data_IF_318985649182
#
_entry.id   IF_318985649182
#
_cell.length_a   1.000
_cell.length_b   1.000
_cell.length_c   1.000
_cell.angle_alpha   90.00
_cell.angle_beta   90.00
_cell.angle_gamma   90.00
#
_symmetry.space_group_name_H-M   'P 1'
#
loop_
_entity.id
_entity.type
_entity.pdbx_description
1 polymer ?
#
# COMPACT_ATOMS: atom_id res chain seq x y z
N UNK A 1 -11.35 -25.85 -2.42
CA UNK A 1 -12.28 -25.01 -3.09
C UNK A 1 -11.88 -25.13 -4.85
N UNK A 2 -13.07 -25.10 -5.15
CA UNK A 2 -12.91 -24.89 -6.91
C UNK A 2 -12.22 -23.79 -7.49
N UNK A 3 -11.30 -24.20 -8.51
CA UNK A 3 -10.48 -23.12 -9.38
C UNK A 3 -11.38 -21.72 -9.74
N UNK A 4 -10.49 -20.40 -8.69
CA UNK A 4 -11.24 -19.72 -9.61
C UNK A 4 -10.92 -19.26 -10.89
N UNK A 5 -11.67 -19.57 -12.00
CA UNK A 5 -12.06 -19.02 -13.47
C UNK A 5 -11.70 -17.80 -13.72
N UNK A 6 -10.30 -17.59 -13.94
CA UNK A 6 -10.44 -16.11 -14.71
C UNK A 6 -10.58 -16.08 -16.36
N UNK A 7 -11.58 -15.85 -16.48
CA UNK A 7 -12.45 -15.62 -18.21
C UNK A 7 -11.08 -15.30 -19.04
N UNK A 8 -10.21 -15.82 -20.07
CA UNK A 8 -10.06 -15.24 -21.10
C UNK A 8 -10.62 -13.94 -21.71
N UNK A 9 -10.79 -13.14 -21.54
CA UNK A 9 -11.37 -11.66 -21.86
C UNK A 9 -11.36 -11.75 -23.23
N UNK A 10 -10.90 -12.51 -24.66
CA UNK A 10 -10.42 -12.14 -25.94
C UNK A 10 -10.98 -13.32 -26.28
N UNK A 11 -12.65 -12.82 -26.74
CA UNK A 11 -13.71 -13.52 -28.12
C UNK A 11 -15.21 -12.78 -27.32
N UNK A 12 -15.34 -12.25 -28.27
CA UNK A 12 -17.29 -11.53 -28.07
C UNK A 12 -18.20 -12.88 -27.40
N UNK A 13 -18.43 -13.36 -26.78
CA UNK A 13 -18.98 -14.59 -26.21
C UNK A 13 -20.17 -13.47 -25.09
N UNK A 14 -21.55 -13.07 -25.26
CA UNK A 14 -22.06 -12.01 -24.07
C UNK A 14 -21.69 -13.39 -22.95
N UNK A 15 -21.21 -13.51 -22.24
CA UNK A 15 -21.73 -13.75 -20.84
C UNK A 15 -22.66 -13.36 -20.13
N UNK A 16 -23.13 -14.34 -19.43
CA UNK A 16 -24.64 -13.83 -18.77
C UNK A 16 -24.82 -14.69 -17.60
N UNK A 17 -25.15 -14.05 -16.37
CA UNK A 17 -26.18 -15.15 -15.34
C UNK A 17 -27.60 -15.13 -15.24
N UNK A 18 -28.36 -16.02 -14.88
CA UNK A 18 -29.63 -15.30 -14.84
C UNK A 18 -29.85 -15.95 -13.06
N UNK A 19 -30.82 -14.95 -12.85
CA UNK A 19 -31.14 -15.03 -10.99
C UNK A 19 -32.71 -15.03 -11.10
N UNK A 20 -33.18 -16.17 -10.47
CA UNK A 20 -34.45 -16.58 -10.05
C UNK A 20 -35.02 -15.82 -8.42
N UNK A 21 -36.17 -15.06 -8.38
CA UNK A 21 -36.52 -14.92 -6.90
C UNK A 21 -37.53 -16.30 -6.99
N UNK A 22 -37.21 -16.89 -6.30
CA UNK A 22 -38.00 -18.20 -5.45
C UNK A 22 -39.40 -18.10 -5.11
N UNK A 23 -39.26 -16.48 -4.17
CA UNK A 23 -40.65 -16.48 -3.66
C UNK A 23 -41.63 -15.39 -4.60
N UNK A 24 -41.35 -15.03 -6.14
CA UNK A 24 -42.67 -14.83 -7.21
C UNK A 24 -42.66 -15.64 -8.18
N UNK A 25 -41.10 -16.30 -8.53
CA UNK A 25 -40.89 -16.88 -9.54
C UNK A 25 -40.35 -16.17 -11.11
N UNK A 26 -39.74 -15.03 -10.90
CA UNK A 26 -39.68 -13.93 -11.60
C UNK A 26 -38.08 -14.14 -11.91
N UNK A 27 -37.45 -14.17 -13.05
CA UNK A 27 -36.06 -14.18 -13.57
C UNK A 27 -35.40 -13.31 -14.23
N UNK A 28 -34.42 -13.14 -14.48
CA UNK A 28 -33.31 -11.70 -15.04
C UNK A 28 -32.31 -12.40 -15.41
N UNK A 29 -31.69 -12.17 -16.54
CA UNK A 29 -30.81 -12.21 -17.59
C UNK A 29 -30.04 -10.80 -17.03
N UNK A 30 -28.65 -11.41 -16.76
CA UNK A 30 -27.86 -9.75 -16.19
C UNK A 30 -26.33 -10.37 -16.74
N UNK A 31 -26.08 -9.50 -17.89
CA UNK A 31 -24.52 -9.49 -18.27
C UNK A 31 -23.50 -9.67 -17.72
N UNK A 32 -22.45 -10.25 -17.52
CA UNK A 32 -21.05 -10.26 -16.82
C UNK A 32 -20.21 -9.32 -18.19
N UNK A 33 -19.87 -8.22 -17.71
CA UNK A 33 -19.19 -7.14 -18.18
C UNK A 33 -18.11 -7.00 -17.12
N UNK A 34 -16.56 -7.14 -18.06
CA UNK A 34 -15.11 -7.37 -16.96
C UNK A 34 -14.87 -8.55 -15.95
N UNK A 35 -15.72 -9.64 -15.98
CA UNK A 35 -15.57 -10.16 -14.83
C UNK A 35 -16.56 -9.81 -14.01
N UNK A 36 -17.58 -9.01 -14.07
CA UNK A 36 -18.02 -8.47 -12.99
C UNK A 36 -19.67 -8.18 -13.61
N UNK A 37 -20.41 -8.13 -12.12
CA UNK A 37 -22.39 -7.72 -12.64
C UNK A 37 -22.25 -7.11 -11.76
N UNK A 38 -23.26 -5.80 -12.57
CA UNK A 38 -23.66 -4.50 -11.85
C UNK A 38 -24.87 -5.23 -10.94
N UNK A 39 -24.28 -4.48 -9.73
CA UNK A 39 -25.44 -4.85 -8.63
C UNK A 39 -26.41 -3.88 -8.28
N UNK A 40 -26.44 -2.52 -9.63
CA UNK A 40 -27.96 -2.35 -9.84
C UNK A 40 -28.81 -2.95 -10.88
N UNK A 41 -28.40 -3.77 -11.61
CA UNK A 41 -29.18 -5.05 -12.10
C UNK A 41 -29.97 -5.80 -11.72
N UNK A 42 -29.44 -6.60 -10.48
CA UNK A 42 -30.02 -7.65 -9.74
C UNK A 42 -30.85 -7.17 -9.09
N UNK A 43 -30.68 -5.56 -8.22
CA UNK A 43 -31.83 -4.78 -7.34
C UNK A 43 -32.91 -5.03 -8.26
N UNK A 44 -32.96 -4.90 -9.39
CA UNK A 44 -34.48 -4.87 -10.17
C UNK A 44 -35.19 -5.78 -9.92
N UNK A 45 -34.62 -6.90 -9.91
CA UNK A 45 -35.72 -8.25 -9.12
C UNK A 45 -35.80 -8.27 -8.25
N UNK A 46 -34.86 -8.27 -6.92
CA UNK A 46 -34.65 -8.32 -5.59
C UNK A 46 -34.89 -6.71 -5.07
N UNK A 47 -35.48 -6.34 -4.91
CA UNK A 47 -36.02 -5.03 -4.25
C UNK A 47 -35.56 -5.23 -2.40
N UNK A 48 -34.51 -4.57 -1.51
CA UNK A 48 -34.51 -4.71 -0.44
C UNK A 48 -33.94 -5.75 0.12
N UNK A 49 -33.33 -6.63 -1.00
CA UNK A 49 -32.16 -7.62 -0.53
C UNK A 49 -30.60 -6.76 -0.74
N UNK A 50 -29.82 -7.69 -0.15
CA UNK A 50 -28.49 -7.30 -0.06
C UNK A 50 -27.42 -8.14 -0.12
N UNK A 51 -26.07 -8.10 -1.31
CA UNK A 51 -24.92 -9.06 -0.60
C UNK A 51 -24.41 -8.81 1.02
N UNK A 52 -24.37 -9.80 1.75
CA UNK A 52 -23.60 -9.46 2.50
C UNK A 52 -22.34 -9.92 2.43
N UNK A 53 -21.43 -8.49 2.29
CA UNK A 53 -19.74 -9.48 2.27
C UNK A 53 -18.91 -8.29 3.69
N UNK A 54 -18.79 -8.59 4.29
CA UNK A 54 -18.41 -7.33 5.49
C UNK A 54 -16.85 -7.48 5.02
N UNK A 55 -15.85 -7.80 4.34
CA UNK A 55 -14.86 -7.30 3.73
C UNK A 55 -14.15 -7.46 2.81
N UNK A 56 -15.73 -7.04 1.89
CA UNK A 56 -15.38 -7.01 0.22
C UNK A 56 -14.22 -8.11 -0.21
N UNK A 57 -14.37 -9.24 0.27
CA UNK A 57 -14.13 -10.45 0.38
C UNK A 57 -14.22 -11.15 -1.30
N UNK A 58 -15.43 -11.09 -2.32
CA UNK A 58 -16.08 -11.17 -3.50
C UNK A 58 -17.01 -10.31 -4.02
N UNK A 59 -16.60 -8.89 -3.83
CA UNK A 59 -17.22 -8.04 -4.15
C UNK A 59 -16.42 -6.70 -4.75
N UNK A 60 -16.27 -6.34 -6.02
CA UNK A 60 -15.59 -5.38 -6.88
C UNK A 60 -16.08 -3.96 -6.58
N UNK A 61 -15.62 -2.95 -5.63
CA UNK A 61 -15.88 -1.81 -4.91
C UNK A 61 -15.80 -0.61 -6.47
N UNK A 62 -15.16 -0.60 -7.38
CA UNK A 62 -14.84 0.21 -8.41
C UNK A 62 -14.46 -0.27 -9.26
N UNK A 63 -14.37 0.23 -10.52
CA UNK A 63 -13.44 -0.14 -11.89
C UNK A 63 -12.35 0.64 -12.09
N UNK A 64 -11.18 0.02 -12.14
CA UNK A 64 -10.35 1.13 -12.57
C UNK A 64 -9.23 0.61 -13.48
N UNK A 65 -8.34 1.39 -14.02
CA UNK A 65 -7.32 1.09 -15.06
C UNK A 65 -6.03 1.36 -14.48
N UNK A 66 -5.46 1.44 -13.22
CA UNK A 66 -4.45 1.64 -12.62
C UNK A 66 -3.57 0.47 -12.53
N UNK A 67 -3.91 -0.77 -11.45
CA UNK A 67 -3.27 -1.58 -11.16
C UNK A 67 -3.84 -2.94 -11.60
N UNK A 68 -3.48 -3.55 -12.68
CA UNK A 68 -4.17 -5.26 -13.08
C UNK A 68 -3.15 -5.89 -12.25
N UNK A 69 -3.83 -7.20 -11.30
CA UNK A 69 -3.69 -8.17 -10.27
C UNK A 69 -4.15 -9.07 -10.78
N UNK A 70 -2.97 -10.36 -11.00
CA UNK A 70 -3.48 -11.56 -11.31
C UNK A 70 -3.13 -12.60 -10.36
N UNK A 71 -3.96 -12.69 -9.10
CA UNK A 71 -2.97 -13.88 -7.98
C UNK A 71 -3.35 -15.24 -8.18
N UNK A 72 -3.94 -15.51 -9.35
CA UNK A 72 -3.69 -17.11 -9.51
C UNK A 72 -2.72 -17.14 -10.80
N UNK A 73 -2.37 -16.65 -11.46
CA UNK A 73 -0.91 -16.76 -12.07
C UNK A 73 0.73 -15.70 -11.69
N UNK A 74 0.10 -14.77 -10.67
CA UNK A 74 1.17 -14.19 -10.07
C UNK A 74 1.97 -12.87 -11.26
N UNK A 75 0.55 -12.15 -11.55
CA UNK A 75 0.91 -11.54 -12.09
C UNK A 75 0.40 -9.65 -11.97
N UNK A 76 1.11 -8.77 -11.83
CA UNK A 76 1.27 -7.31 -11.09
C UNK A 76 2.09 -6.69 -12.80
N UNK A 77 0.71 -5.95 -13.29
CA UNK A 77 1.01 -4.57 -14.30
C UNK A 77 0.26 -3.03 -13.17
N UNK A 78 1.34 -2.62 -13.56
CA UNK A 78 0.97 -0.76 -13.44
C UNK A 78 0.70 -0.47 -14.63
N UNK A 79 -0.81 0.07 -15.29
CA UNK A 79 -1.35 0.69 -16.54
C UNK A 79 -0.90 -0.39 -17.97
N UNK A 80 -0.75 -1.42 -17.48
CA UNK A 80 -0.07 -2.50 -18.97
C UNK A 80 1.20 -2.81 -18.74
N UNK A 81 1.75 -2.27 -17.93
CA UNK A 81 3.17 -2.55 -17.95
C UNK A 81 3.54 -3.62 -16.69
N UNK A 82 4.29 -4.80 -17.12
CA UNK A 82 4.37 -5.68 -16.36
C UNK A 82 5.45 -5.41 -14.93
N UNK A 83 5.70 -5.17 -13.67
CA UNK A 83 6.14 -4.68 -12.62
C UNK A 83 7.98 -5.07 -12.67
N UNK A 84 7.81 -6.60 -13.33
CA UNK A 84 9.41 -6.75 -13.23
C UNK A 84 10.31 -5.57 -14.14
N UNK A 85 9.76 -5.23 -15.51
CA UNK A 85 10.05 -4.28 -16.16
C UNK A 85 10.20 -2.94 -15.60
N UNK A 86 9.41 -2.69 -14.73
CA UNK A 86 9.63 -1.34 -13.96
C UNK A 86 10.49 -1.24 -13.37
N UNK A 87 10.48 -2.64 -12.31
CA UNK A 87 11.59 -2.32 -11.31
C UNK A 87 12.94 -3.01 -12.03
N UNK A 88 13.20 -3.14 -13.00
CA UNK A 88 14.76 -3.16 -13.83
C UNK A 88 14.95 -1.91 -14.56
N UNK A 89 13.86 -1.04 -15.02
CA UNK A 89 14.48 -0.36 -15.72
C UNK A 89 13.92 1.07 -15.67
N UNK A 90 12.74 1.52 -14.60
CA UNK A 90 12.08 2.68 -14.30
C UNK A 90 12.74 2.88 -12.47
N UNK A 91 12.22 4.30 -12.94
CA UNK A 91 12.74 5.29 -10.99
C UNK A 91 11.55 5.47 -10.72
N UNK A 92 11.31 5.48 -9.31
CA UNK A 92 10.03 5.75 -8.55
C UNK A 92 8.95 7.03 -9.23
N UNK A 93 9.80 8.02 -9.62
CA UNK A 93 9.22 9.14 -10.05
C UNK A 93 8.76 9.08 -11.08
N UNK A 94 9.55 8.18 -12.53
CA UNK A 94 8.96 7.52 -13.54
C UNK A 94 7.38 6.45 -13.62
N UNK A 95 7.59 5.64 -12.93
CA UNK A 95 6.38 4.79 -12.35
C UNK A 95 5.03 5.85 -11.47
N UNK A 96 5.53 7.04 -10.57
CA UNK A 96 3.90 7.85 -10.72
C UNK A 96 3.93 8.25 -11.81
N UNK A 97 4.86 9.12 -12.73
CA UNK A 97 4.22 9.27 -13.91
C UNK A 97 3.40 8.71 -14.37
N UNK A 98 3.78 7.63 -14.51
CA UNK A 98 2.84 6.46 -15.45
C UNK A 98 1.79 6.18 -14.66
N UNK A 99 1.40 6.50 -13.75
CA UNK A 99 0.40 6.15 -12.55
C UNK A 99 -0.89 6.77 -12.60
N UNK A 100 -0.13 8.30 -13.13
CA UNK A 100 -0.92 9.04 -13.31
C UNK A 100 -1.39 9.53 -14.59
N UNK A 101 -0.53 9.39 -15.60
CA UNK A 101 -0.79 9.68 -16.92
C UNK A 101 -1.38 8.46 -17.83
N UNK A 102 -1.47 7.42 -17.51
CA UNK A 102 -1.67 6.23 -17.75
C UNK A 102 -0.85 6.11 -19.27
N UNK A 103 0.55 6.57 -18.96
CA UNK A 103 1.72 6.20 -20.11
C UNK A 103 2.70 6.65 -19.71
N UNK A 104 3.90 5.67 -20.47
CA UNK A 104 5.55 6.94 -19.59
C UNK A 104 5.58 7.45 -20.52
N UNK A 105 6.33 8.93 -19.53
CA UNK A 105 6.83 10.01 -19.73
C UNK A 105 8.06 9.98 -21.03
N UNK A 106 8.43 10.79 -22.01
CA UNK A 106 9.53 11.29 -22.79
C UNK A 106 10.57 11.69 -21.89
N UNK A 107 11.80 12.20 -22.67
CA UNK A 107 12.86 12.61 -21.87
C UNK A 107 12.43 13.77 -21.34
N UNK A 108 11.59 14.79 -22.05
CA UNK A 108 11.66 16.17 -21.23
C UNK A 108 10.06 16.15 -20.54
N UNK A 109 9.27 15.69 -20.21
CA UNK A 109 8.48 15.45 -19.63
C UNK A 109 8.68 14.83 -18.31
N UNK A 110 9.34 13.71 -18.52
CA UNK A 110 10.32 13.21 -16.79
C UNK A 110 11.32 14.94 -16.25
N UNK A 111 11.92 15.21 -17.17
CA UNK A 111 12.73 16.53 -16.22
C UNK A 111 11.42 16.79 -16.03
N UNK A 112 10.81 17.53 -16.50
CA UNK A 112 9.72 18.54 -15.97
C UNK A 112 9.06 18.26 -14.71
N UNK A 113 8.40 16.91 -14.68
CA UNK A 113 8.31 15.90 -13.77
C UNK A 113 9.07 15.92 -12.64
N UNK A 114 9.93 15.25 -12.41
CA UNK A 114 11.34 15.43 -11.53
C UNK A 114 11.13 17.26 -10.82
N UNK A 115 11.52 17.90 -11.72
CA UNK A 115 11.94 19.51 -11.43
C UNK A 115 10.66 19.71 -10.45
N UNK A 116 9.57 19.34 -11.07
CA UNK A 116 7.85 20.05 -10.41
C UNK A 116 7.82 18.95 -8.70
N UNK A 117 8.33 18.18 -8.63
CA UNK A 117 8.21 17.24 -7.30
C UNK A 117 9.59 18.11 -6.44
N UNK A 118 10.98 18.00 -7.14
CA UNK A 118 12.03 18.84 -6.43
C UNK A 118 11.62 20.01 -5.65
N UNK A 119 10.70 21.14 -6.67
CA UNK A 119 10.56 22.10 -5.87
C UNK A 119 9.27 21.99 -4.53
N UNK A 120 9.11 21.13 -4.54
CA UNK A 120 7.62 21.33 -3.35
C UNK A 120 8.16 20.08 -2.23
N UNK A 121 9.10 19.99 -2.30
CA UNK A 121 9.65 19.16 -0.94
C UNK A 121 9.95 19.78 0.38
N UNK A 122 9.82 21.12 0.67
CA UNK A 122 10.10 21.85 1.58
C UNK A 122 9.07 21.35 2.46
N UNK A 123 8.92 22.04 3.90
CA UNK A 123 7.69 21.86 4.70
C UNK A 123 7.75 23.45 4.84
N UNK A 124 6.64 23.77 5.29
CA UNK A 124 6.06 25.63 6.07
C UNK A 124 7.23 25.56 7.20
N UNK A 125 7.98 26.59 8.08
CA UNK A 125 8.71 26.27 8.43
C UNK A 125 7.60 26.42 10.48
N UNK A 126 6.70 26.62 10.21
CA UNK A 126 5.61 27.15 11.43
C UNK A 126 4.72 25.49 11.09
N UNK A 127 4.78 24.94 10.16
CA UNK A 127 4.52 23.22 10.29
C UNK A 127 5.79 22.60 10.69
N UNK A 128 6.71 22.95 10.38
CA UNK A 128 8.27 22.17 11.13
C UNK A 128 7.78 21.87 12.11
N UNK A 129 8.33 23.16 13.13
CA UNK A 129 8.18 23.67 14.17
C UNK A 129 6.69 23.02 14.84
N UNK A 130 5.68 23.29 14.35
CA UNK A 130 4.61 21.96 14.86
C UNK A 130 5.12 20.60 15.14
N UNK A 131 5.56 19.77 14.08
CA UNK A 131 5.82 18.95 14.33
C UNK A 131 6.41 18.56 15.49
N UNK A 132 7.41 19.07 15.89
CA UNK A 132 8.68 18.88 16.73
C UNK A 132 7.87 19.77 18.06
N UNK A 133 7.10 20.59 18.11
CA UNK A 133 6.25 20.77 19.61
C UNK A 133 5.44 20.29 19.90
N UNK A 134 4.47 19.60 19.17
CA UNK A 134 3.52 18.99 19.93
C UNK A 134 3.26 17.32 19.65
N UNK A 135 4.31 16.94 19.35
CA UNK A 135 4.27 15.49 20.16
C UNK A 135 5.01 14.98 21.05
N UNK A 136 4.81 13.75 21.66
CA UNK A 136 5.70 13.18 23.00
C UNK A 136 6.65 12.53 21.88
N UNK A 137 7.95 12.44 22.62
CA UNK A 137 9.36 12.49 21.92
C UNK A 137 9.28 10.70 21.57
N UNK A 138 8.61 9.99 22.33
CA UNK A 138 8.17 8.31 22.06
C UNK A 138 7.14 8.00 21.24
N UNK A 139 6.37 8.74 20.53
CA UNK A 139 5.59 8.92 19.59
C UNK A 139 5.80 7.81 18.36
N UNK A 140 5.25 6.93 17.89
CA UNK A 140 5.46 6.08 16.84
C UNK A 140 5.36 6.49 15.87
N UNK A 141 7.07 6.86 14.69
CA UNK A 141 7.00 7.58 13.55
C UNK A 141 5.62 8.02 12.67
N UNK A 142 4.78 6.26 12.35
CA UNK A 142 4.02 5.95 11.54
C UNK A 142 2.39 7.12 12.06
N UNK A 143 2.17 7.22 13.23
CA UNK A 143 1.41 8.05 13.73
C UNK A 143 1.78 9.63 13.99
N UNK A 144 3.35 9.89 13.88
CA UNK A 144 3.77 11.23 13.40
C UNK A 144 3.62 11.66 12.17
N UNK A 145 3.50 10.68 11.26
CA UNK A 145 3.19 10.78 9.68
C UNK A 145 2.12 11.01 9.54
N UNK A 146 0.98 9.90 10.06
CA UNK A 146 -0.29 10.23 9.63
C UNK A 146 -0.94 11.81 10.06
N UNK A 147 -0.59 12.02 11.05
CA UNK A 147 -0.69 13.34 11.93
C UNK A 147 -0.87 14.60 11.00
N UNK A 148 0.73 14.18 10.87
CA UNK A 148 1.68 15.36 9.91
C UNK A 148 0.52 15.62 8.68
N UNK A 149 0.62 14.12 7.81
CA UNK A 149 -0.24 14.69 6.39
C UNK A 149 -1.65 15.27 6.80
N UNK A 150 -2.01 14.84 7.92
CA UNK A 150 -3.42 15.63 7.83
C UNK A 150 -3.21 17.25 7.86
N UNK A 151 -2.32 17.11 9.13
CA UNK A 151 -2.17 19.05 8.96
C UNK A 151 -1.45 19.62 7.65
N UNK A 152 -1.39 18.85 6.63
CA UNK A 152 -0.73 19.74 5.50
C UNK A 152 -2.01 20.58 4.75
N UNK A 153 -3.04 19.75 4.81
CA UNK A 153 -4.62 20.28 5.14
C UNK A 153 -4.72 21.73 5.34
N UNK A 154 -4.14 22.18 6.82
CA UNK A 154 -4.27 24.02 7.19
C UNK A 154 -3.42 24.61 6.55
N UNK A 155 -2.60 24.04 5.50
CA UNK A 155 -1.49 25.25 4.71
C UNK A 155 -1.83 25.32 3.50
N UNK A 156 -2.69 24.64 2.72
CA UNK A 156 -3.22 25.00 1.29
C UNK A 156 -4.85 25.28 1.47
N UNK A 157 -5.15 26.08 1.41
CA UNK A 157 -6.29 27.00 1.38
C UNK A 157 -7.39 26.12 -0.08
N UNK A 158 -6.47 26.00 -1.03
CA UNK A 158 -6.53 25.70 -1.92
C UNK A 158 -7.10 24.08 -2.64
N UNK A 159 -6.19 23.05 -1.39
CA UNK A 159 -6.77 21.98 -1.21
C UNK A 159 -8.09 21.52 -1.56
N UNK A 160 -9.11 21.97 -1.32
CA UNK A 160 -10.66 22.16 -1.29
C UNK A 160 -11.15 22.26 -2.50
N UNK A 161 -10.69 22.94 -3.77
CA UNK A 161 -10.81 22.90 -5.31
C UNK A 161 -10.51 21.35 -6.07
N UNK A 162 -11.10 20.72 -5.69
CA UNK A 162 -10.72 19.25 -6.32
C UNK A 162 -11.62 19.15 -7.57
N UNK A 163 -12.30 19.81 -7.94
CA UNK A 163 -12.96 20.05 -8.96
C UNK A 163 -12.28 20.30 -10.31
N UNK A 164 -11.26 21.09 -9.90
CA UNK A 164 -10.21 21.65 -10.87
C UNK A 164 -9.61 20.78 -11.22
N UNK A 165 -8.58 20.46 -12.09
CA UNK A 165 -7.78 19.06 -12.57
C UNK A 165 -6.15 19.63 -12.13
N UNK A 166 -6.08 21.10 -12.29
CA UNK A 166 -4.82 21.48 -12.44
C UNK A 166 -4.43 22.09 -11.01
N UNK A 167 -5.66 22.05 -10.26
CA UNK A 167 -5.31 22.39 -8.38
C UNK A 167 -4.94 20.75 -7.86
N UNK A 168 -6.21 19.85 -8.30
CA UNK A 168 -5.59 18.37 -7.74
C UNK A 168 -4.24 18.28 -8.28
N UNK A 169 -3.76 18.00 -9.52
CA UNK A 169 -2.40 17.64 -9.94
C UNK A 169 -1.61 18.79 -9.00
N UNK A 170 -1.67 19.81 -8.11
CA UNK A 170 -0.76 20.79 -7.28
C UNK A 170 -0.59 19.94 -5.83
N UNK A 171 -1.66 19.55 -5.79
CA UNK A 171 -1.84 19.21 -4.37
C UNK A 171 -1.13 17.47 -4.34
N UNK A 172 -1.16 16.67 -5.61
CA UNK A 172 -0.75 15.25 -5.92
C UNK A 172 0.80 16.11 -5.83
N UNK A 173 1.27 16.11 -6.51
CA UNK A 173 2.53 16.86 -6.50
C UNK A 173 3.12 17.27 -5.14
N UNK A 174 2.52 18.42 -4.65
CA UNK A 174 3.12 18.49 -3.03
C UNK A 174 3.02 17.93 -2.02
N UNK A 175 2.13 16.57 -1.93
CA UNK A 175 2.23 15.34 -1.23
C UNK A 175 3.07 14.12 -1.38
N UNK A 176 3.74 13.71 -2.99
CA UNK A 176 4.40 12.90 -2.87
C UNK A 176 5.49 13.88 -3.06
N UNK A 177 5.77 14.74 -3.17
CA UNK A 177 7.44 15.70 -2.78
C UNK A 177 7.50 15.60 -1.36
N UNK A 178 6.43 15.77 -0.66
CA UNK A 178 6.42 16.18 1.01
C UNK A 178 6.70 14.80 1.88
N UNK A 179 5.90 13.66 1.49
CA UNK A 179 5.91 11.97 2.23
C UNK A 179 7.25 11.72 2.49
N UNK A 180 8.34 12.00 1.71
CA UNK A 180 9.78 11.70 2.15
C UNK A 180 10.33 12.88 3.57
N UNK A 181 10.18 13.72 3.43
CA UNK A 181 10.44 14.86 4.19
C UNK A 181 10.09 14.74 5.55
N UNK A 182 8.94 13.97 5.42
CA UNK A 182 7.71 13.95 6.86
C UNK A 182 7.94 12.59 7.44
N UNK A 183 8.49 12.01 6.84
CA UNK A 183 9.01 10.39 6.99
C UNK A 183 10.02 10.72 7.80
N UNK A 184 11.22 11.32 7.09
CA UNK A 184 12.50 11.52 7.53
C UNK A 184 12.64 12.64 9.12
N UNK A 185 11.41 13.76 8.97
CA UNK A 185 11.09 14.44 10.11
C UNK A 185 11.02 12.88 11.38
N UNK A 186 9.47 12.83 10.82
CA UNK A 186 9.49 11.30 11.98
C UNK A 186 10.48 10.80 12.60
N UNK A 187 11.58 10.34 11.93
CA UNK A 187 12.00 9.56 12.16
C UNK A 187 13.15 10.20 13.09
N UNK A 188 13.58 11.72 12.65
CA UNK A 188 14.48 12.36 13.54
C UNK A 188 14.06 12.85 14.88
N UNK A 189 13.06 13.43 14.45
CA UNK A 189 12.12 13.62 15.72
C UNK A 189 12.02 12.38 17.31
N UNK A 190 11.66 11.10 16.60
CA UNK A 190 11.86 10.08 17.77
C UNK A 190 12.89 10.10 18.27
N UNK A 191 14.33 9.84 17.41
CA UNK A 191 15.61 10.11 17.93
C UNK A 191 16.01 11.25 18.29
N UNK A 192 15.96 12.26 18.66
CA UNK A 192 15.86 13.74 19.27
C UNK A 192 16.88 14.20 18.17
N UNK A 193 17.14 13.82 16.86
CA UNK A 193 17.88 13.72 15.99
C UNK A 193 17.37 15.62 15.54
N UNK A 194 18.16 16.57 15.36
CA UNK A 194 18.45 17.57 13.91
C UNK A 194 17.36 17.53 13.13
N UNK A 195 16.63 18.22 12.63
CA UNK A 195 15.80 17.98 11.13
C UNK A 195 16.77 18.18 9.96
N UNK A 196 16.94 17.50 8.73
CA UNK A 196 17.40 18.11 8.03
C UNK A 196 16.53 18.66 6.72
N UNK A 197 16.80 19.27 6.17
CA UNK A 197 16.50 19.44 4.86
C UNK A 197 16.74 18.97 3.69
N UNK A 198 15.49 18.74 2.74
CA UNK A 198 15.66 18.31 1.34
C UNK A 198 16.87 19.02 0.49
N UNK A 199 17.49 18.78 -0.26
CA UNK A 199 18.44 18.64 -0.96
C UNK A 199 18.06 18.38 -2.43
N UNK A 200 17.97 19.68 -3.10
CA UNK A 200 17.01 19.97 -4.68
C UNK A 200 18.09 19.26 -5.77
N UNK A 201 18.93 19.29 -5.60
CA UNK A 201 20.55 18.69 -6.68
C UNK A 201 20.43 16.83 -6.28
N UNK A 202 19.81 16.21 -5.55
CA UNK A 202 19.73 14.81 -5.03
C UNK A 202 18.57 14.51 -6.28
N UNK A 203 18.39 13.10 -5.93
CA UNK A 203 16.90 12.61 -6.42
C UNK A 203 16.11 12.10 -5.59
N UNK A 204 14.72 11.59 -6.10
CA UNK A 204 14.08 11.08 -4.62
C UNK A 204 14.45 10.65 -3.97
N UNK A 205 14.62 9.15 -3.93
CA UNK A 205 15.41 8.00 -2.81
C UNK A 205 16.83 8.68 -2.35
N UNK A 206 17.86 9.19 -3.05
CA UNK A 206 19.11 9.77 -2.14
C UNK A 206 18.47 10.89 -1.26
N UNK A 207 17.81 11.50 -1.72
CA UNK A 207 17.46 12.91 -0.79
C UNK A 207 16.69 12.34 0.21
N UNK A 208 15.75 11.36 0.04
CA UNK A 208 15.37 10.41 1.04
C UNK A 208 16.63 10.14 2.34
N UNK A 209 16.97 9.46 1.59
CA UNK A 209 18.46 8.81 2.09
C UNK A 209 19.61 10.13 2.88
N UNK A 210 19.79 10.70 2.27
CA UNK A 210 20.03 12.05 2.85
C UNK A 210 19.58 12.52 4.43
N UNK A 211 18.47 13.06 3.87
CA UNK A 211 17.58 13.52 5.00
C UNK A 211 17.51 12.29 6.54
N UNK A 212 17.42 11.44 6.16
CA UNK A 212 17.73 10.13 7.00
C UNK A 212 18.50 10.06 8.44
N UNK A 213 20.02 10.18 7.33
CA UNK A 213 21.30 9.68 7.79
C UNK A 213 21.89 10.71 7.99
N UNK A 214 22.02 11.64 7.35
CA UNK A 214 22.75 12.82 7.30
C UNK A 214 23.76 13.46 8.93
N UNK A 215 24.75 13.56 9.02
CA UNK A 215 25.10 14.09 10.15
C UNK A 215 25.91 15.34 10.16
N UNK A 216 25.94 16.33 10.95
CA UNK A 216 26.81 17.67 10.57
C UNK A 216 28.11 18.03 10.24
N UNK A 217 29.04 16.74 9.89
CA UNK A 217 30.02 16.72 9.38
C UNK A 217 30.18 16.22 7.99
N UNK A 218 29.41 15.78 7.48
CA UNK A 218 29.60 14.73 6.70
C UNK A 218 28.18 14.93 5.38
N UNK A 219 28.71 15.32 4.13
CA UNK A 219 27.32 15.51 3.17
C UNK A 219 27.40 14.02 3.24
N UNK A 220 25.84 13.41 3.27
CA UNK A 220 25.78 12.51 2.91
C UNK A 220 25.31 11.90 1.36
N UNK A 221 26.38 11.13 1.01
CA UNK A 221 25.63 10.51 -0.61
C UNK A 221 26.00 9.01 0.00
N UNK A 222 24.60 8.62 -0.91
CA UNK A 222 24.19 6.81 -0.52
C UNK A 222 24.99 6.45 -1.99
N UNK A 223 25.06 5.47 -1.41
CA UNK A 223 26.08 4.38 -2.20
C UNK A 223 25.35 3.55 -3.41
N UNK A 224 25.14 3.70 -4.47
CA UNK A 224 24.55 3.08 -5.91
C UNK A 224 23.42 2.14 -5.40
N UNK A 225 24.19 1.24 -4.68
CA UNK A 225 23.20 -0.05 -4.50
C UNK A 225 22.34 0.30 -3.36
N UNK A 226 22.75 0.80 -2.59
CA UNK A 226 22.02 1.36 -1.54
C UNK A 226 20.32 1.92 -2.31
N UNK A 227 21.14 3.24 -2.74
CA UNK A 227 19.86 3.98 -3.91
C UNK A 227 19.43 3.26 -4.77
N UNK A 228 19.84 1.78 -5.32
CA UNK A 228 19.04 1.34 -6.37
C UNK A 228 17.56 0.50 -5.90
N UNK A 229 18.27 -0.45 -4.55
CA UNK A 229 17.25 -1.21 -3.47
C UNK A 229 16.48 -0.30 -3.31
N UNK A 230 16.70 0.75 -2.81
CA UNK A 230 15.74 1.44 -2.33
C UNK A 230 14.20 2.47 -3.59
N UNK A 231 14.83 2.80 -4.78
CA UNK A 231 14.07 2.49 -6.28
C UNK A 231 13.47 1.44 -6.12
N UNK A 232 13.90 0.26 -6.27
CA UNK A 232 13.22 -0.93 -6.68
C UNK A 232 11.70 -1.46 -5.32
N UNK A 233 12.50 -1.31 -4.44
CA UNK A 233 11.48 -1.04 -3.05
C UNK A 233 10.18 0.01 -3.44
N UNK A 234 10.75 1.22 -3.67
CA UNK A 234 9.54 2.11 -3.91
C UNK A 234 8.56 2.11 -5.12
N UNK A 235 9.10 1.27 -6.57
CA UNK A 235 8.58 1.26 -7.59
C UNK A 235 7.49 -0.18 -6.88
N UNK A 236 8.33 -1.26 -6.43
CA UNK A 236 7.22 -2.08 -5.90
C UNK A 236 6.27 -2.13 -5.17
N UNK A 237 6.33 -1.07 -4.24
CA UNK A 237 5.00 -0.64 -3.36
C UNK A 237 4.18 0.80 -3.85
N UNK A 238 4.64 0.91 -4.70
CA UNK A 238 3.86 2.27 -5.45
C UNK A 238 2.49 2.53 -5.42
N UNK A 239 1.90 0.72 -5.60
CA UNK A 239 0.48 0.55 -5.91
C UNK A 239 0.45 -0.91 -5.31
N UNK A 240 -0.88 -1.70 -5.14
CA UNK A 240 -1.78 -2.55 -4.91
C UNK A 240 -2.87 -2.54 -5.26
N UNK A 241 -3.46 -2.21 -6.13
CA UNK A 241 -4.96 -2.40 -6.23
C UNK A 241 -6.46 -1.96 -4.87
N UNK A 242 -6.96 -2.16 -4.46
CA UNK A 242 -8.06 -2.21 -3.87
C UNK A 242 -7.34 -2.80 -2.58
N UNK A 243 -6.31 -2.41 -1.87
CA UNK A 243 -5.98 -2.81 -0.52
C UNK A 243 -6.80 -1.86 0.29
N UNK A 244 -7.04 -2.47 1.77
CA UNK A 244 -7.29 -1.65 2.57
C UNK A 244 -7.12 0.22 3.03
N UNK A 245 -5.71 0.13 2.74
CA UNK A 245 -5.41 1.73 2.28
C UNK A 245 -6.18 2.41 1.18
N UNK A 246 -5.86 1.77 0.00
CA UNK A 246 -6.57 2.70 -1.40
C UNK A 246 -8.40 2.64 -0.90
N UNK A 247 -8.75 2.33 -0.45
CA UNK A 247 -10.40 1.74 -0.58
C UNK A 247 -10.34 2.54 0.66
N UNK A 248 -9.83 2.64 1.35
CA UNK A 248 -9.90 4.20 2.55
C UNK A 248 -9.23 5.59 2.09
N UNK A 249 -8.45 5.67 1.50
CA UNK A 249 -8.52 7.17 0.47
C UNK A 249 -9.88 7.13 -0.16
N UNK A 250 -10.34 6.32 -0.78
CA UNK A 250 -11.21 6.44 -1.82
C UNK A 250 -12.72 6.27 -1.09
N UNK A 251 -13.00 5.92 0.22
CA UNK A 251 -13.92 5.80 0.78
C UNK A 251 -14.20 7.38 1.47
N UNK A 252 -13.04 8.02 1.67
CA UNK A 252 -12.92 9.14 2.35
C UNK A 252 -12.83 10.06 1.20
N UNK A 253 -12.04 10.06 0.70
CA UNK A 253 -12.38 11.27 -0.87
C UNK A 253 -13.60 11.13 -1.54
N UNK A 254 -14.49 10.05 -1.74
CA UNK A 254 -15.60 10.18 -1.91
C UNK A 254 -16.49 11.26 -1.56
N UNK A 255 -16.73 11.44 -0.30
CA UNK A 255 -17.25 12.55 0.41
C UNK A 255 -17.01 14.01 -0.22
N UNK A 256 -15.85 14.19 -0.82
CA UNK A 256 -14.93 15.14 -1.52
C UNK A 256 -14.04 15.57 -0.71
N UNK A 257 -13.61 14.92 0.82
CA UNK A 257 -12.31 15.60 0.99
C UNK A 257 -11.35 16.05 0.74
N UNK A 258 -10.23 17.13 0.97
CA UNK A 258 -9.23 16.97 0.12
C UNK A 258 -8.19 16.11 0.26
N UNK A 259 -7.29 15.95 -0.34
CA UNK A 259 -6.33 14.61 -0.76
C UNK A 259 -5.44 14.70 0.51
N UNK A 260 -5.44 15.80 1.61
CA UNK A 260 -4.23 15.28 2.62
C UNK A 260 -5.36 14.64 3.63
N UNK A 261 -6.41 14.87 3.88
CA UNK A 261 -7.13 14.17 4.92
C UNK A 261 -7.54 12.91 3.90
N UNK A 262 -7.92 12.72 2.49
CA UNK A 262 -8.09 11.09 2.52
C UNK A 262 -6.90 10.44 1.94
N UNK A 263 -5.53 11.08 2.21
CA UNK A 263 -3.97 10.32 2.70
C UNK A 263 -3.84 9.93 4.20
N UNK A 264 -4.07 10.75 4.76
CA UNK A 264 -3.61 10.52 5.91
C UNK A 264 -4.85 9.25 6.81
N UNK A 265 -5.86 9.59 6.16
CA UNK A 265 -6.50 8.23 6.41
C UNK A 265 -6.30 6.88 5.75
N UNK A 266 -5.78 6.76 4.49
CA UNK A 266 -5.01 6.08 4.21
C UNK A 266 -4.23 5.89 4.76
N UNK A 267 -3.28 6.31 5.32
CA UNK A 267 -1.99 6.25 6.27
C UNK A 267 -2.22 5.74 7.76
N UNK A 268 -3.59 6.25 8.11
CA UNK A 268 -4.59 5.80 8.91
C UNK A 268 -4.47 3.71 8.94
N UNK A 269 -4.92 3.69 7.70
CA UNK A 269 -5.62 2.15 7.44
C UNK A 269 -4.27 1.27 7.58
N UNK A 270 -2.88 1.77 7.13
CA UNK A 270 -1.74 1.16 6.62
C UNK A 270 -0.75 0.84 7.72
N UNK A 271 -1.30 1.69 8.93
CA UNK A 271 -0.66 1.54 10.71
C UNK A 271 -1.46 0.42 10.54
N UNK A 272 -2.38 -0.12 10.57
CA UNK A 272 -2.92 -1.32 11.45
C UNK A 272 -1.88 -3.19 11.51
N UNK A 273 -1.77 -2.87 12.13
CA UNK A 273 -1.32 -4.46 12.43
C UNK A 273 -1.22 -5.44 11.31
N UNK A 274 -2.42 -6.11 10.57
CA UNK A 274 -2.92 -6.44 9.39
C UNK A 274 -3.16 -5.86 8.55
N UNK A 275 -2.53 -4.64 7.96
CA UNK A 275 -1.89 -4.21 6.97
C UNK A 275 -0.53 -3.80 7.06
N UNK A 276 -0.24 -2.66 7.19
CA UNK A 276 1.13 -2.60 6.96
C UNK A 276 2.60 -2.79 8.04
N UNK A 277 1.62 -3.55 8.52
CA UNK A 277 3.18 -4.45 9.97
C UNK A 277 3.80 -5.40 9.79
N UNK A 278 3.50 -6.08 8.07
CA UNK A 278 3.43 -7.65 8.37
C UNK A 278 5.36 -7.42 7.94
N UNK A 279 5.96 -6.49 7.40
CA UNK A 279 7.22 -6.78 7.48
C UNK A 279 7.76 -6.87 8.31
N UNK A 280 7.49 -6.19 9.93
CA UNK A 280 8.00 -5.69 11.28
C UNK A 280 7.65 -7.10 11.84
N UNK A 281 6.70 -8.06 11.62
CA UNK A 281 6.41 -8.97 12.17
C UNK A 281 7.54 -10.20 11.64
N UNK A 282 7.58 -10.05 10.56
CA UNK A 282 8.92 -10.93 9.67
C UNK A 282 9.82 -10.87 10.75
N UNK A 283 10.46 -10.13 10.61
CA UNK A 283 11.71 -9.71 11.66
C UNK A 283 11.68 -10.20 13.18
N UNK A 284 10.31 -9.89 13.47
CA UNK A 284 10.30 -10.06 15.18
C UNK A 284 10.19 -12.08 15.16
N UNK A 285 9.59 -12.28 14.21
CA UNK A 285 9.45 -14.15 13.56
C UNK A 285 11.20 -14.67 13.55
N UNK A 286 11.75 -13.95 12.57
CA UNK A 286 13.17 -14.60 11.97
C UNK A 286 14.06 -14.15 13.91
N UNK A 287 13.85 -13.31 14.63
CA UNK A 287 15.14 -12.71 15.58
C UNK A 287 14.65 -13.50 16.70
N UNK A 288 12.79 -14.50 16.82
CA UNK A 288 12.50 -15.32 17.62
C UNK A 288 12.98 -16.44 17.59
N UNK A 289 13.05 -16.85 16.65
CA UNK A 289 13.58 -18.30 15.74
C UNK A 289 15.35 -17.91 16.30
N UNK A 290 15.84 -17.20 15.99
CA UNK A 290 17.84 -16.67 16.70
C UNK A 290 18.61 -17.93 16.18
N UNK A 291 18.52 -18.61 15.59
CA UNK A 291 19.59 -19.64 14.77
C UNK A 291 18.69 -20.35 13.77
N UNK A 292 19.93 -20.57 12.80
CA UNK A 292 19.73 -21.31 11.60
C UNK A 292 18.77 -22.98 11.76
N UNK A 293 19.49 -23.67 12.85
CA UNK A 293 19.24 -24.74 13.60
C UNK A 293 17.43 -24.83 14.42
N UNK A 294 16.98 -23.65 14.51
CA UNK A 294 15.72 -23.84 15.05
C UNK A 294 14.62 -23.92 13.97
N UNK A 295 15.08 -23.37 12.82
CA UNK A 295 13.91 -23.55 11.92
C UNK A 295 13.12 -24.72 11.73
N UNK A 296 13.65 -25.87 11.43
CA UNK A 296 12.99 -26.90 11.34
C UNK A 296 11.53 -27.41 12.70
N UNK A 297 12.00 -26.77 13.90
CA UNK A 297 11.29 -27.07 15.43
C UNK A 297 10.28 -26.01 14.82
N UNK A 298 10.48 -24.50 14.41
CA UNK A 298 9.91 -23.62 14.71
C UNK A 298 8.53 -23.73 13.32
N UNK A 299 9.05 -24.34 12.19
CA UNK A 299 7.95 -24.90 11.28
C UNK A 299 6.99 -26.02 11.76
N UNK A 300 7.62 -26.61 12.36
CA UNK A 300 6.51 -27.91 12.30
C UNK A 300 5.60 -27.10 14.05
N UNK A 301 5.84 -26.29 14.80
CA UNK A 301 4.86 -25.01 15.69
C UNK A 301 3.66 -24.41 14.74
N UNK A 302 4.54 -23.82 13.65
CA UNK A 302 3.74 -23.64 12.73
C UNK A 302 2.55 -24.01 12.07
N UNK A 303 3.24 -25.75 11.96
CA UNK A 303 1.81 -26.76 11.13
C UNK A 303 1.38 -27.18 12.17
N UNK A 304 1.48 -27.01 14.21
CA UNK A 304 0.76 -27.36 14.66
C UNK A 304 -0.37 -26.01 14.95
N UNK A 305 -0.28 -25.27 14.38
CA UNK A 305 -1.20 -23.80 14.99
C UNK A 305 -0.48 -22.82 15.91
N UNK A 306 0.28 -23.30 16.43
CA UNK A 306 0.82 -22.70 17.57
C UNK A 306 1.72 -21.58 17.53
N UNK A 307 1.94 -21.27 16.23
CA UNK A 307 2.76 -20.27 15.53
C UNK A 307 2.38 -19.83 13.37
N UNK A 308 2.51 -18.66 13.69
CA UNK A 308 2.42 -17.87 12.27
C UNK A 308 3.63 -17.38 11.13
N UNK A 309 3.65 -18.32 10.00
CA UNK A 309 4.95 -18.28 9.05
C UNK A 309 4.58 -16.14 9.11
N UNK A 310 4.98 -15.72 9.22
CA UNK A 310 4.92 -14.52 8.96
C UNK A 310 5.74 -14.09 7.71
N UNK A 311 5.18 -13.01 6.47
CA UNK A 311 5.79 -12.86 5.33
C UNK A 311 5.67 -13.96 4.23
N UNK A 312 4.89 -15.20 4.54
CA UNK A 312 4.29 -15.84 3.75
C UNK A 312 2.62 -16.21 3.93
N UNK A 313 1.91 -16.52 2.10
CA UNK A 313 1.07 -16.47 1.97
C UNK A 313 0.23 -14.57 1.18
N UNK A 314 -0.48 -15.10 0.61
CA UNK A 314 -0.95 -13.31 0.21
C UNK A 314 -2.35 -13.80 0.37
N UNK A 315 -3.66 -12.77 0.55
CA UNK A 315 -4.86 -12.88 -0.01
C UNK A 315 -5.12 -12.87 -1.08
N UNK A 316 -4.35 -12.23 -1.56
CA UNK A 316 -4.95 -12.40 -3.33
C UNK A 316 -3.82 -13.45 -4.46
N UNK A 317 -2.48 -12.95 -4.00
CA UNK A 317 -1.77 -14.23 -4.52
C UNK A 317 -1.85 -15.77 -4.08
N UNK A 318 -2.34 -16.80 -5.27
CA UNK A 318 -1.96 -17.82 -5.25
C UNK A 318 -1.07 -18.61 -5.79
N UNK A 319 0.09 -17.89 -5.95
CA UNK A 319 1.19 -18.32 -6.83
C UNK A 319 2.32 -17.42 -5.98
N UNK A 320 3.32 -17.77 -6.56
CA UNK A 320 4.50 -16.44 -5.77
C UNK A 320 4.21 -15.36 -6.15
N UNK A 321 4.24 -14.45 -5.20
CA UNK A 321 4.81 -13.50 -5.80
C UNK A 321 5.25 -12.50 -6.24
N UNK A 322 5.32 -12.04 -7.68
CA UNK A 322 6.29 -11.59 -8.90
C UNK A 322 7.88 -10.46 -7.96
N UNK A 323 6.73 -9.44 -6.61
CA UNK A 323 7.63 -8.99 -6.29
C UNK A 323 8.57 -9.73 -5.57
N UNK A 324 8.29 -10.74 -4.61
CA UNK A 324 9.45 -11.39 -3.78
C UNK A 324 10.85 -11.73 -4.52
N UNK A 325 10.56 -11.93 -6.11
CA UNK A 325 11.99 -12.77 -6.21
C UNK A 325 12.80 -11.26 -6.64
N UNK A 326 12.10 -10.25 -7.18
CA UNK A 326 12.73 -9.26 -7.11
C UNK A 326 13.50 -8.39 -5.94
N UNK A 327 12.78 -8.78 -5.15
CA UNK A 327 13.76 -7.95 -3.79
C UNK A 327 14.78 -9.09 -3.13
N UNK A 328 14.57 -10.59 -3.50
CA UNK A 328 15.13 -11.28 -3.13
C UNK A 328 16.45 -10.91 -3.64
N UNK A 329 16.28 -10.43 -5.57
CA UNK A 329 17.75 -10.12 -6.08
C UNK A 329 18.22 -8.79 -5.45
N UNK A 330 17.24 -7.82 -4.99
CA UNK A 330 18.12 -6.52 -4.33
C UNK A 330 18.67 -6.82 -3.36
N UNK A 331 17.98 -7.30 -2.21
CA UNK A 331 18.25 -7.98 -1.08
C UNK A 331 20.23 -8.35 -1.30
N UNK A 332 20.63 -8.98 -2.16
CA UNK A 332 22.00 -9.55 -2.73
C UNK A 332 22.73 -8.28 -2.27
N UNK A 333 22.38 -7.46 -3.25
CA UNK A 333 23.16 -6.22 -4.30
C UNK A 333 23.22 -5.25 -2.18
N UNK A 334 22.30 -5.22 -1.92
CA UNK A 334 22.46 -4.48 -0.11
C UNK A 334 23.75 -5.25 0.39
N UNK A 335 23.23 -6.69 0.76
CA UNK A 335 24.68 -7.29 1.83
C UNK A 335 26.31 -7.13 0.82
N UNK A 336 25.96 -6.80 -0.12
CA UNK A 336 27.22 -6.55 -0.64
C UNK A 336 27.93 -5.82 0.03
N UNK A 337 27.27 -4.52 0.36
CA UNK A 337 27.40 -2.66 0.94
C UNK A 337 27.34 -3.24 1.48
N UNK A 338 26.61 -3.53 2.72
CA UNK A 338 26.62 -3.69 3.90
C UNK A 338 26.87 -4.65 4.72
N UNK A 339 27.24 -5.52 4.64
CA UNK A 339 27.77 -6.95 4.83
C UNK A 339 26.03 -7.63 5.52
N UNK A 340 27.09 -9.04 5.33
CA UNK A 340 25.76 -10.21 5.62
C UNK A 340 24.68 -9.50 6.60
N UNK A 341 23.23 -9.82 6.78
CA UNK A 341 22.59 -9.66 7.71
C UNK A 341 22.24 -11.11 8.30
N UNK A 342 22.47 -11.42 9.25
CA UNK A 342 22.79 -12.73 10.78
C UNK A 342 21.33 -13.05 10.09
N UNK A 343 20.17 -12.22 10.03
CA UNK A 343 18.95 -12.97 10.11
C UNK A 343 18.36 -13.47 8.63
N UNK A 344 19.48 -13.04 7.50
CA UNK A 344 19.27 -14.08 5.96
C UNK A 344 19.22 -15.37 5.94
N UNK A 345 19.93 -16.06 6.88
CA UNK A 345 20.31 -17.47 7.08
C UNK A 345 19.35 -18.29 7.19
N UNK A 346 18.72 -17.52 8.00
CA UNK A 346 17.27 -17.90 8.82
C UNK A 346 16.02 -17.61 8.15
N UNK A 347 15.77 -16.41 7.44
CA UNK A 347 15.09 -16.47 6.07
C UNK A 347 15.34 -17.44 4.74
N UNK A 348 16.74 -18.08 4.31
CA UNK A 348 16.79 -18.41 3.47
C UNK A 348 16.29 -19.55 3.52
N UNK A 349 16.70 -20.15 5.23
CA UNK A 349 16.38 -21.49 4.96
C UNK A 349 14.54 -22.10 5.31
N UNK A 350 14.10 -20.38 6.23
CA UNK A 350 12.64 -20.98 6.07
C UNK A 350 11.77 -20.83 4.67
N UNK A 351 12.70 -20.06 3.65
CA UNK A 351 12.34 -20.22 2.53
C UNK A 351 12.23 -21.62 1.62
N UNK A 352 13.48 -22.50 2.14
CA UNK A 352 13.90 -23.43 1.17
C UNK A 352 12.54 -24.46 1.86
N UNK A 353 12.44 -24.73 3.22
CA UNK A 353 12.08 -25.91 4.01
C UNK A 353 10.41 -25.42 3.15
N UNK A 354 9.88 -24.42 3.48
CA UNK A 354 8.41 -24.21 3.52
C UNK A 354 8.29 -24.23 1.87
N UNK A 355 9.23 -24.10 0.71
CA UNK A 355 9.20 -24.69 -0.78
C UNK A 355 8.96 -26.02 -1.03
N UNK A 356 9.54 -27.17 -0.06
CA UNK A 356 9.89 -28.07 0.04
C UNK A 356 9.09 -28.69 0.77
N UNK A 357 8.10 -28.35 1.46
CA UNK A 357 6.87 -28.58 2.36
C UNK A 357 5.80 -28.92 1.64
N UNK A 358 5.05 -30.20 1.51
CA UNK A 358 3.86 -30.02 0.84
C UNK A 358 2.92 -29.32 1.81
N UNK A 359 2.94 -29.40 3.35
CA UNK A 359 2.21 -28.45 3.94
C UNK A 359 2.00 -27.01 3.35
N UNK A 360 2.77 -26.55 3.22
CA UNK A 360 2.99 -25.17 2.93
C UNK A 360 2.54 -24.94 1.40
N UNK A 361 3.30 -25.77 0.46
CA UNK A 361 2.54 -25.50 -0.80
C UNK A 361 0.93 -26.09 -1.26
N UNK A 362 0.59 -27.01 -0.66
CA UNK A 362 -1.02 -27.49 -0.51
C UNK A 362 -1.49 -26.11 -0.40
N UNK A 363 -1.41 -25.48 0.60
CA UNK A 363 -1.68 -23.71 1.41
C UNK A 363 -0.89 -22.84 0.56
N UNK A 364 -0.54 -22.79 -0.60
CA UNK A 364 0.31 -21.71 -1.16
C UNK A 364 0.58 -20.44 0.06
N UNK A 365 1.59 -21.07 0.51
CA UNK A 365 1.96 -20.28 1.60
C UNK A 365 3.83 -19.74 0.83
N UNK A 366 3.85 -19.36 -0.21
CA UNK A 366 5.13 -18.54 -0.75
C UNK A 366 5.26 -17.46 0.04
N UNK A 367 6.63 -17.31 0.21
CA UNK A 367 7.38 -15.93 0.24
C UNK A 367 6.79 -14.44 -0.76
N UNK A 368 6.31 -13.36 0.06
CA UNK A 368 5.86 -12.52 -0.28
C UNK A 368 6.74 -11.24 -0.42
N UNK A 369 6.08 -9.74 -1.03
CA UNK A 369 6.96 -9.02 -0.31
C UNK A 369 7.41 -8.36 0.59
N UNK A 370 7.08 -8.86 1.98
CA UNK A 370 7.22 -8.21 3.16
C UNK A 370 8.30 -9.17 3.88
N UNK A 371 8.57 -10.21 3.22
CA UNK A 371 9.36 -11.22 3.68
C UNK A 371 10.80 -11.27 3.34
N UNK A 372 11.35 -10.08 2.25
CA UNK A 372 13.05 -9.49 2.18
C UNK A 372 12.68 -8.41 2.16
N UNK A 373 11.44 -7.84 2.16
CA UNK A 373 11.57 -5.63 2.64
C UNK A 373 12.50 -5.65 4.07
N UNK A 374 12.29 -6.16 4.83
CA UNK A 374 12.29 -6.07 6.27
C UNK A 374 13.95 -6.10 6.49
N UNK A 375 14.36 -7.16 6.35
CA UNK A 375 15.91 -7.92 5.89
C UNK A 375 16.39 -6.52 4.95
N UNK A 376 16.33 -6.06 4.16
CA UNK A 376 16.71 -5.19 3.52
C UNK A 376 16.58 -3.85 3.94
N UNK A 377 15.97 -3.34 4.58
CA UNK A 377 15.81 -2.16 5.89
C UNK A 377 16.79 -2.12 6.65
N UNK A 378 16.43 -3.11 7.72
CA UNK A 378 17.18 -3.24 8.43
C UNK A 378 18.80 -3.07 8.14
N UNK A 379 19.02 -3.87 7.38
CA UNK A 379 21.22 -4.17 7.03
C UNK A 379 21.00 -1.97 5.96
N UNK A 380 20.22 -1.32 6.01
CA UNK A 380 20.55 -0.26 5.74
C UNK A 380 20.25 0.65 6.71
N UNK A 381 20.24 -0.05 7.70
CA UNK A 381 19.74 1.20 9.29
C UNK A 381 18.92 1.89 9.51
N UNK A 382 17.63 1.09 8.73
CA UNK A 382 16.53 1.72 9.25
C UNK A 382 15.59 0.94 10.67
N UNK A 383 15.44 1.74 11.91
CA UNK A 383 14.88 0.43 12.72
C UNK A 383 13.35 0.13 12.41
N UNK A 384 12.96 -0.60 12.86
CA UNK A 384 11.68 -1.76 12.69
C UNK A 384 10.29 -0.58 12.79
N UNK A 385 10.76 0.13 13.89
CA UNK A 385 9.50 0.75 13.65
C UNK A 385 9.25 2.18 12.38
N UNK A 386 10.08 2.24 11.23
CA UNK A 386 10.20 3.45 10.24
C UNK A 386 9.58 1.81 9.06
N UNK A 387 9.10 0.70 9.33
CA UNK A 387 9.10 0.07 8.45
C UNK A 387 7.71 0.58 7.93
N UNK A 388 6.39 0.81 8.10
CA UNK A 388 5.41 1.25 7.80
C UNK A 388 5.62 1.83 7.04
N UNK A 389 6.25 3.29 7.41
CA UNK A 389 6.83 4.65 7.23
C UNK A 389 7.37 4.43 5.93
N UNK A 390 7.99 3.34 5.71
CA UNK A 390 9.03 3.83 4.42
C UNK A 390 8.08 2.83 3.52
N UNK A 391 6.88 2.01 3.82
CA UNK A 391 6.00 1.22 3.02
C UNK A 391 5.20 2.80 2.45
N UNK A 392 4.61 3.96 3.33
CA UNK A 392 3.31 4.96 2.96
C UNK A 392 4.51 5.92 2.00
N UNK A 393 5.91 5.90 1.99
CA UNK A 393 6.38 6.70 1.03
C UNK A 393 5.76 6.72 -0.31
N UNK A 394 6.12 5.29 -1.20
CA UNK A 394 6.12 4.94 -2.73
C UNK A 394 4.50 4.78 -2.68
N UNK A 395 3.75 4.47 -1.54
CA UNK A 395 2.19 4.45 -1.42
C UNK A 395 0.99 5.16 -1.80
N UNK A 396 1.79 6.53 -1.44
CA UNK A 396 1.17 7.74 -1.38
C UNK A 396 0.63 8.18 -3.27
N UNK A 397 1.79 7.65 -4.21
CA UNK A 397 1.29 7.47 -5.70
C UNK A 397 0.12 6.84 -5.98
N UNK A 398 -0.14 5.68 -5.15
CA UNK A 398 -1.34 4.84 -6.06
C UNK A 398 -2.55 5.10 -5.22
N UNK A 399 -2.25 5.84 -3.42
CA UNK A 399 -3.66 6.14 -3.50
C UNK A 399 -4.06 7.48 -3.93
N UNK A 400 -3.08 8.31 -4.44
CA UNK A 400 -3.37 9.90 -5.48
C UNK A 400 -4.27 9.27 -6.45
N UNK A 401 -3.41 8.54 -6.92
CA UNK A 401 -4.04 8.28 -8.86
C UNK A 401 -5.56 7.07 -8.58
N UNK A 402 -5.12 6.08 -7.45
CA UNK A 402 -6.76 5.71 -6.96
C UNK A 402 -8.10 6.96 -6.76
N UNK A 403 -7.53 7.89 -6.06
CA UNK A 403 -8.29 9.40 -5.45
C UNK A 403 -8.29 10.00 -6.56
N UNK A 404 -7.83 10.30 -7.16
CA UNK A 404 -8.16 11.05 -8.93
C UNK A 404 -9.16 10.50 -9.73
N UNK A 405 -8.60 9.66 -9.95
CA UNK A 405 -9.45 8.31 -11.16
C UNK A 405 -10.76 8.40 -10.47
N UNK A 406 -10.94 8.43 -9.04
CA UNK A 406 -12.41 8.61 -8.65
C UNK A 406 -12.87 9.45 -9.07
N UNK A 407 -12.30 10.86 -8.47
CA UNK A 407 -12.83 12.11 -8.97
C UNK A 407 -13.75 12.36 -10.30
N UNK A 408 -12.32 11.74 -11.24
CA UNK A 408 -12.84 11.47 -12.65
C UNK A 408 -13.80 10.81 -13.22
N UNK A 409 -14.11 10.02 -12.87
CA UNK A 409 -15.51 8.72 -12.61
C UNK A 409 -16.86 9.65 -12.24
N UNK A 410 -16.76 10.59 -11.52
CA UNK A 410 -17.30 11.04 -11.07
C UNK A 410 -18.24 10.51 -9.78
N UNK A 411 -17.68 9.62 -8.97
CA UNK A 411 -17.62 8.29 -8.13
C UNK A 411 -18.70 9.13 -6.93
N UNK A 412 -20.21 8.41 -6.73
CA UNK A 412 -20.64 8.95 -5.40
C UNK A 412 -20.54 8.45 -4.32
N UNK A 413 -20.30 9.63 -3.18
CA UNK A 413 -20.49 9.43 -1.84
C UNK A 413 -20.45 7.67 -1.37
N UNK A 414 -19.46 7.24 -0.63
CA UNK A 414 -19.55 5.67 -0.75
C UNK A 414 -20.18 5.65 0.90
N UNK A 415 -21.66 4.81 0.63
CA UNK A 415 -22.53 4.43 1.89
C UNK A 415 -22.92 3.24 2.04
N UNK A 416 -22.30 2.08 2.03
CA UNK A 416 -22.40 0.45 2.54
C UNK A 416 -23.60 0.72 3.24
N UNK A 417 -24.50 -0.71 2.84
CA UNK A 417 -25.80 -0.65 3.56
C UNK A 417 -25.06 -1.73 4.63
N UNK A 418 -25.94 -1.87 6.10
CA UNK A 418 -25.97 -2.86 6.95
C UNK A 418 -27.64 -3.62 7.27
N UNK A 419 -27.42 -4.89 7.32
CA UNK A 419 -28.19 -6.02 8.31
C UNK A 419 -28.28 -5.46 9.31
N UNK A 420 -29.31 -5.21 9.63
CA UNK A 420 -29.67 -5.26 11.25
C UNK A 420 -30.21 -6.09 11.44
N UNK A 421 -29.69 -6.37 13.23
CA UNK A 421 -29.47 -7.68 13.57
C UNK A 421 -30.11 -6.83 15.30
N UNK A 422 -30.33 -6.16 15.18
CA UNK A 422 -31.08 -5.48 16.91
C UNK A 422 -32.31 -6.15 17.13
N UNK A 423 -33.06 -5.40 18.29
CA UNK A 423 -34.20 -5.65 18.69
C UNK A 423 -35.04 -4.39 17.60
N UNK A 424 -36.09 -5.17 17.56
CA UNK A 424 -37.56 -4.21 17.07
C UNK A 424 -37.58 -2.72 17.82
N UNK A 425 -38.82 -2.10 17.70
CA UNK A 425 -39.24 -1.20 17.94
C UNK A 425 -39.57 -1.14 19.77
N UNK A 426 -38.62 -0.28 20.70
CA UNK A 426 -38.89 0.16 21.98
C UNK A 426 -39.03 1.01 22.39
N UNK A 427 -40.38 0.80 23.37
CA UNK A 427 -40.40 2.30 23.75
C UNK A 427 -39.52 3.07 25.06
N UNK A 428 -39.28 4.58 25.03
CA UNK A 428 -38.09 4.66 25.74
C UNK A 428 -39.02 5.23 27.19
N UNK A 429 -38.19 4.23 28.06
CA UNK A 429 -38.70 4.33 29.94
C UNK A 429 -37.66 5.47 30.36
N UNK A 430 -37.69 6.29 31.00
CA UNK A 430 -37.73 7.15 31.95
C UNK A 430 -36.61 6.29 32.42
N UNK A 431 -35.41 7.45 33.15
CA UNK A 431 -34.45 6.56 33.75
C UNK A 431 -35.31 6.31 35.49
N UNK A 432 -35.92 7.01 35.84
CA UNK A 432 -36.55 6.54 36.96
C UNK A 432 -37.36 5.47 37.48
N UNK A 433 -38.09 4.87 36.12
CA UNK A 433 -38.69 3.84 36.07
C UNK A 433 -38.05 2.61 35.19
N UNK A 434 -36.56 2.51 35.29
CA UNK A 434 -36.30 1.51 34.73
C UNK A 434 -35.92 0.29 36.28
#
# INVERSE_FOLDING_TARGET
>A
MPNEYIPDYGANVSESITITDNRTGESMEIPIENGAIDSAEWRKLLPGVWFLDPAFGTTASTKSAITYLDGANGVLRYRGYPIEQLAESSTHLETAFLLFNNRLPNADELTDWNARITRHTYLHESFRRQIHDAFHYDAHPMGLLTSSVAGLSTFYPDAKEIDDPEVRMDQIVRLVAKMPTLAASAYRFSRGLPFVYPRNDLDYSSNFLSMMFSIAEDDYEPDPALKRAMEVLFILHADHEQNCSTTTARVVGSAHADPYISIAAACGALYGPRHGGANEAVLRMLAEIGDYENVPAYMERVKSGEERLMGFGHRVYKNYDPRAAIIKDAAHDVFKVTGQNPLLDIALKLEEVALADPYFIDRKLYPNVDFYSGLIYQSMGFPTEMFTVLFAIPRVVGWLAHWDEMLEQGSRIARPRQVYTGEDTRDYVPIADR
#
